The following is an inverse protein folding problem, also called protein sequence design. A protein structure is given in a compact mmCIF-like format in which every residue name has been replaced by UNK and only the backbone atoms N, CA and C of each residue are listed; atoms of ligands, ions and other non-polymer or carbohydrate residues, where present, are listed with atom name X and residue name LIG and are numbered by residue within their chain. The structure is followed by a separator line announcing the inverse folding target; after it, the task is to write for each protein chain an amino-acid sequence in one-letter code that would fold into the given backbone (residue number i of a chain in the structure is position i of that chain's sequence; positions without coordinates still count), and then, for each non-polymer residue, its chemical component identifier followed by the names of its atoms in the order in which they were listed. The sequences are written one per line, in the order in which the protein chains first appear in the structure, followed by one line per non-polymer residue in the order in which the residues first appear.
data_IF_246795494003
#
_entry.id   IF_246795494003
#
_cell.length_a   1.000
_cell.length_b   1.000
_cell.length_c   1.000
_cell.angle_alpha   90.00
_cell.angle_beta   90.00
_cell.angle_gamma   90.00
#
_symmetry.space_group_name_H-M   'P 1'
#
loop_
_entity.id
_entity.type
_entity.pdbx_description
1 polymer ?
#
# COMPACT_ATOMS: atom_id res chain seq x y z
N UNK A 1 49.38 -61.92 10.84
CA UNK A 1 48.84 -62.44 12.37
C UNK A 1 47.60 -61.33 12.38
N UNK A 2 46.47 -62.48 12.17
CA UNK A 2 45.82 -63.28 12.75
C UNK A 2 45.05 -62.94 13.55
N UNK A 3 43.56 -62.94 13.33
CA UNK A 3 42.43 -63.76 14.12
C UNK A 3 42.32 -64.40 15.35
N UNK A 4 41.02 -64.01 15.74
CA UNK A 4 39.07 -63.95 15.34
C UNK A 4 38.27 -64.31 16.48
N UNK A 5 37.33 -64.53 15.73
CA UNK A 5 36.13 -64.94 17.28
C UNK A 5 34.85 -63.71 17.87
N UNK A 6 33.62 -64.03 18.12
CA UNK A 6 33.40 -64.50 16.49
C UNK A 6 31.23 -64.16 17.07
N UNK A 7 30.79 -64.94 16.64
CA UNK A 7 29.01 -64.64 16.38
C UNK A 7 28.29 -63.53 16.15
N UNK A 8 27.37 -63.76 15.52
CA UNK A 8 26.78 -64.69 14.49
C UNK A 8 25.29 -64.36 13.76
N UNK A 9 25.41 -65.11 12.48
CA UNK A 9 24.65 -65.79 11.75
C UNK A 9 23.29 -64.34 11.22
N UNK A 10 22.62 -64.90 9.92
CA UNK A 10 23.26 -64.83 8.88
C UNK A 10 21.99 -64.69 7.71
N UNK A 11 21.75 -63.55 6.73
CA UNK A 11 21.36 -63.26 5.26
C UNK A 11 20.27 -64.57 4.60
N UNK A 12 19.22 -63.75 4.22
CA UNK A 12 19.01 -63.54 3.43
C UNK A 12 18.55 -64.60 2.32
N UNK A 13 17.44 -64.88 1.90
CA UNK A 13 17.21 -65.23 0.38
C UNK A 13 16.08 -65.84 -0.41
N UNK A 14 14.93 -65.94 -1.04
CA UNK A 14 14.92 -66.02 -2.28
C UNK A 14 14.13 -67.40 -2.46
N UNK A 15 12.96 -67.85 -3.57
CA UNK A 15 12.84 -68.77 -4.63
C UNK A 15 11.56 -69.80 -4.30
N UNK A 16 10.51 -68.90 -5.15
CA UNK A 16 9.77 -70.15 -6.25
C UNK A 16 9.14 -71.29 -5.59
N UNK A 17 7.61 -71.79 -6.26
CA UNK A 17 7.31 -73.09 -7.07
C UNK A 17 5.92 -73.18 -6.23
N UNK A 18 5.25 -73.92 -7.88
CA UNK A 18 3.55 -74.23 -7.79
C UNK A 18 3.92 -75.79 -7.63
N UNK A 19 2.17 -76.52 -7.26
CA UNK A 19 1.33 -76.91 -6.79
C UNK A 19 0.99 -78.55 -6.85
N UNK A 20 0.03 -79.06 -5.88
CA UNK A 20 -1.27 -79.80 -6.22
C UNK A 20 -2.27 -79.37 -5.37
N UNK A 21 -3.74 -79.72 -6.32
CA UNK A 21 -4.40 -80.45 -7.09
C UNK A 21 -5.55 -80.90 -6.84
N UNK A 22 -6.82 -80.88 -7.63
CA UNK A 22 -8.13 -81.73 -8.28
C UNK A 22 -9.04 -82.02 -6.81
N UNK A 23 -10.20 -81.32 -7.37
CA UNK A 23 -11.41 -81.87 -7.53
C UNK A 23 -12.80 -81.26 -7.22
N UNK A 24 -13.51 -82.04 -8.50
CA UNK A 24 -15.03 -81.42 -8.87
C UNK A 24 -16.17 -81.51 -7.83
N UNK A 25 -17.62 -81.48 -8.56
CA UNK A 25 -18.01 -80.26 -9.16
C UNK A 25 -19.33 -79.85 -9.16
N UNK A 26 -20.05 -78.83 -9.83
CA UNK A 26 -20.87 -79.06 -10.56
C UNK A 26 -22.49 -77.71 -10.04
N UNK A 27 -22.99 -77.09 -10.89
CA UNK A 27 -24.52 -76.74 -11.28
C UNK A 27 -24.97 -75.36 -10.98
N UNK A 28 -25.48 -74.51 -12.01
CA UNK A 28 -25.98 -73.40 -11.18
C UNK A 28 -26.41 -72.34 -12.65
N UNK A 29 -27.16 -71.81 -13.12
CA UNK A 29 -27.00 -71.77 -14.87
C UNK A 29 -27.11 -69.99 -14.70
N UNK A 30 -27.54 -69.28 -15.85
CA UNK A 30 -26.84 -68.20 -16.07
C UNK A 30 -27.80 -66.84 -15.78
N UNK A 31 -27.81 -65.40 -15.48
CA UNK A 31 -28.79 -64.37 -15.49
C UNK A 31 -27.85 -63.37 -16.03
N UNK A 32 -28.08 -62.23 -16.87
CA UNK A 32 -26.90 -61.38 -17.26
C UNK A 32 -27.75 -60.17 -16.30
N UNK A 33 -26.98 -59.35 -15.74
CA UNK A 33 -27.61 -57.72 -15.52
C UNK A 33 -26.54 -57.42 -15.75
N UNK A 34 -26.45 -56.43 -17.03
CA UNK A 34 -26.41 -54.92 -17.09
C UNK A 34 -27.17 -53.86 -16.74
N UNK A 35 -27.37 -53.20 -15.89
CA UNK A 35 -27.71 -51.82 -15.70
C UNK A 35 -27.68 -51.74 -14.31
N UNK A 36 -26.07 -50.74 -13.83
CA UNK A 36 -25.84 -49.97 -12.54
C UNK A 36 -25.00 -48.97 -13.39
N UNK A 37 -24.86 -48.28 -14.28
CA UNK A 37 -23.81 -47.32 -14.82
C UNK A 37 -24.68 -46.38 -15.37
N UNK A 38 -26.09 -45.77 -15.22
CA UNK A 38 -26.65 -45.15 -15.79
C UNK A 38 -26.85 -44.23 -14.82
N UNK A 39 -26.92 -43.83 -13.42
CA UNK A 39 -27.61 -43.64 -12.46
C UNK A 39 -26.59 -42.80 -11.66
N UNK A 40 -25.28 -42.89 -11.60
CA UNK A 40 -24.31 -41.54 -11.48
C UNK A 40 -23.67 -40.61 -12.46
N UNK A 41 -24.29 -40.78 -13.38
CA UNK A 41 -23.90 -39.60 -14.44
C UNK A 41 -24.58 -38.16 -14.24
N UNK A 42 -26.19 -38.57 -13.92
CA UNK A 42 -26.97 -38.18 -14.15
C UNK A 42 -27.39 -37.00 -12.87
N UNK A 43 -26.30 -37.11 -11.80
CA UNK A 43 -26.18 -36.52 -10.44
C UNK A 43 -25.62 -35.49 -10.21
N UNK A 44 -24.41 -35.27 -11.21
CA UNK A 44 -23.14 -34.38 -11.35
C UNK A 44 -23.42 -33.11 -12.63
N UNK A 45 -24.92 -33.14 -12.90
CA UNK A 45 -25.23 -32.45 -14.14
C UNK A 45 -26.52 -30.96 -13.44
N UNK A 46 -26.04 -31.31 -11.94
CA UNK A 46 -27.51 -30.29 -11.56
C UNK A 46 -27.12 -28.78 -10.60
N UNK A 47 -25.68 -28.70 -10.56
CA UNK A 47 -25.21 -27.81 -9.67
C UNK A 47 -23.94 -26.70 -10.22
N UNK A 48 -24.39 -26.19 -11.45
CA UNK A 48 -23.92 -24.98 -11.77
C UNK A 48 -25.06 -24.14 -10.77
N UNK A 49 -24.63 -23.70 -9.65
CA UNK A 49 -24.72 -22.61 -8.95
C UNK A 49 -24.36 -21.16 -9.55
N UNK A 50 -25.26 -20.99 -10.97
CA UNK A 50 -25.10 -19.36 -10.91
C UNK A 50 -24.84 -18.88 -9.99
N UNK A 51 -23.24 -18.42 -9.56
CA UNK A 51 -22.79 -17.29 -9.23
C UNK A 51 -23.80 -16.03 -9.94
N UNK A 52 -24.62 -15.46 -9.37
CA UNK A 52 -25.40 -14.49 -9.66
C UNK A 52 -23.84 -13.17 -10.27
N UNK A 53 -23.98 -13.08 -11.28
CA UNK A 53 -22.76 -12.04 -11.56
C UNK A 53 -23.37 -10.72 -10.55
N UNK A 54 -22.59 -10.30 -10.06
CA UNK A 54 -23.42 -8.98 -9.47
C UNK A 54 -23.59 -8.02 -10.56
N UNK A 55 -25.20 -7.44 -10.33
CA UNK A 55 -25.73 -6.78 -11.59
C UNK A 55 -24.40 -5.45 -11.78
N UNK A 56 -24.32 -5.46 -13.61
CA UNK A 56 -23.48 -4.56 -13.61
C UNK A 56 -23.32 -3.02 -13.24
N UNK A 57 -22.99 -1.94 -12.52
CA UNK A 57 -23.21 -1.23 -11.85
C UNK A 57 -23.63 -0.38 -13.31
N UNK A 58 -24.99 -0.16 -12.58
CA UNK A 58 -26.00 1.11 -13.89
C UNK A 58 -24.89 2.52 -14.25
N UNK A 59 -24.72 2.58 -15.45
CA UNK A 59 -24.05 3.73 -16.25
C UNK A 59 -23.96 4.96 -15.43
N UNK A 60 -25.36 4.87 -15.11
CA UNK A 60 -25.70 6.53 -14.62
C UNK A 60 -25.90 6.45 -12.87
N UNK A 61 -25.87 7.48 -12.38
CA UNK A 61 -26.35 7.79 -11.17
C UNK A 61 -27.16 8.95 -10.83
N UNK A 62 -28.15 9.25 -10.31
CA UNK A 62 -28.59 10.92 -10.88
C UNK A 62 -29.52 11.06 -8.89
N UNK A 63 -29.07 11.95 -8.15
CA UNK A 63 -28.95 12.44 -6.93
C UNK A 63 -29.97 13.78 -7.31
N UNK A 64 -31.25 13.43 -7.04
CA UNK A 64 -32.39 14.46 -7.44
C UNK A 64 -32.72 14.90 -6.57
N UNK A 65 -33.21 16.52 -6.55
CA UNK A 65 -33.84 17.46 -5.82
C UNK A 65 -33.15 17.59 -4.25
N UNK A 66 -31.90 17.18 -4.76
CA UNK A 66 -30.49 17.94 -3.29
C UNK A 66 -30.79 19.01 -2.95
N UNK A 67 -29.99 19.91 -2.07
CA UNK A 67 -29.40 20.98 -1.80
C UNK A 67 -28.18 20.82 -2.19
N UNK A 68 -27.12 21.24 -3.46
CA UNK A 68 -26.08 20.92 -3.90
C UNK A 68 -25.49 21.95 -3.53
N UNK A 69 -24.03 22.12 -2.71
CA UNK A 69 -22.47 22.84 -2.86
C UNK A 69 -21.85 22.35 -3.74
N UNK A 70 -21.54 23.44 -4.34
CA UNK A 70 -20.53 23.18 -5.68
C UNK A 70 -18.75 23.40 -5.63
N UNK A 71 -18.92 23.82 -4.40
CA UNK A 71 -17.27 23.92 -3.61
C UNK A 71 -17.25 25.30 -4.05
N UNK A 72 -16.28 25.83 -5.40
CA UNK A 72 -16.02 27.36 -5.50
C UNK A 72 -17.68 27.91 -6.59
N UNK A 73 -18.44 26.94 -6.76
CA UNK A 73 -19.62 27.95 -7.46
C UNK A 73 -20.68 28.41 -6.43
N UNK A 74 -21.94 28.29 -6.86
CA UNK A 74 -22.98 28.84 -6.50
C UNK A 74 -23.35 27.68 -5.27
N UNK A 75 -24.39 27.80 -4.06
CA UNK A 75 -24.93 26.69 -3.89
C UNK A 75 -26.34 27.17 -4.91
N UNK A 76 -27.07 25.65 -4.67
CA UNK A 76 -27.94 25.10 -5.79
C UNK A 76 -29.07 24.58 -4.57
N UNK A 77 -30.04 25.31 -4.56
CA UNK A 77 -31.02 25.08 -3.20
C UNK A 77 -32.29 23.86 -3.54
N UNK A 78 -32.05 23.25 -4.71
CA UNK A 78 -32.74 22.29 -5.13
C UNK A 78 -32.03 21.75 -6.58
N UNK A 79 -31.45 21.10 -7.02
CA UNK A 79 -30.83 20.53 -7.98
C UNK A 79 -30.46 18.73 -7.79
N UNK A 80 -30.07 18.45 -9.30
CA UNK A 80 -29.68 16.84 -9.73
C UNK A 80 -28.15 17.08 -9.70
N UNK A 81 -27.22 16.16 -9.49
CA UNK A 81 -26.47 15.69 -9.81
C UNK A 81 -26.05 14.51 -10.68
N UNK A 82 -25.98 14.19 -11.66
CA UNK A 82 -25.56 13.19 -12.71
C UNK A 82 -24.47 12.84 -12.64
N UNK A 83 -24.32 11.49 -12.38
CA UNK A 83 -23.31 11.11 -12.53
C UNK A 83 -23.33 9.71 -13.32
N UNK A 84 -21.72 9.55 -14.29
CA UNK A 84 -21.69 8.57 -15.06
C UNK A 84 -19.90 8.28 -15.43
N UNK A 85 -19.99 6.71 -15.21
CA UNK A 85 -18.76 6.33 -15.54
C UNK A 85 -18.11 6.75 -14.27
N UNK A 86 -18.47 7.52 -12.93
CA UNK A 86 -17.55 7.54 -11.94
C UNK A 86 -17.76 9.29 -11.70
N UNK A 87 -17.73 9.37 -13.09
CA UNK A 87 -17.43 10.95 -13.03
C UNK A 87 -18.99 11.75 -13.22
N UNK A 88 -18.58 13.12 -12.82
CA UNK A 88 -19.94 14.17 -12.98
C UNK A 88 -19.77 14.88 -14.27
N UNK A 89 -21.34 14.29 -14.50
CA UNK A 89 -21.51 14.60 -16.09
C UNK A 89 -21.89 15.90 -15.92
N UNK A 90 -23.09 16.33 -14.95
CA UNK A 90 -23.95 17.50 -14.54
C UNK A 90 -24.08 18.21 -13.35
N UNK A 91 -24.19 19.18 -13.15
CA UNK A 91 -25.06 19.52 -11.87
C UNK A 91 -25.88 20.29 -11.98
N UNK A 92 -27.38 20.55 -11.90
CA UNK A 92 -28.14 21.45 -12.51
C UNK A 92 -29.75 21.45 -11.99
N UNK A 93 -30.81 22.46 -12.03
CA UNK A 93 -32.00 22.35 -11.22
C UNK A 93 -33.12 21.53 -12.33
N UNK A 94 -32.47 21.72 -13.50
CA UNK A 94 -33.75 20.77 -14.47
C UNK A 94 -32.84 19.97 -15.41
N UNK A 95 -32.25 19.35 -14.86
CA UNK A 95 -31.22 17.97 -15.58
C UNK A 95 -32.65 16.89 -16.07
N UNK A 96 -32.04 16.55 -17.28
CA UNK A 96 -32.99 14.91 -17.78
C UNK A 96 -32.38 14.35 -17.19
N UNK A 97 -32.60 13.32 -16.24
CA UNK A 97 -32.38 11.82 -15.94
C UNK A 97 -32.78 10.85 -16.75
N UNK A 98 -31.27 10.30 -17.34
CA UNK A 98 -31.45 8.83 -17.93
C UNK A 98 -32.69 7.50 -17.70
N UNK A 99 -33.09 6.89 -18.35
CA UNK A 99 -33.95 6.38 -17.81
C UNK A 99 -33.80 4.73 -17.43
N UNK A 100 -32.17 4.68 -17.60
CA UNK A 100 -31.16 3.41 -16.91
C UNK A 100 -30.48 4.27 -15.63
N UNK A 101 -30.78 5.58 -15.67
CA UNK A 101 -30.25 5.99 -14.30
C UNK A 101 -30.92 5.56 -13.00
N UNK A 102 -29.39 5.04 -11.86
CA UNK A 102 -30.10 4.47 -10.25
C UNK A 102 -30.74 6.47 -9.86
N UNK A 103 -31.95 6.21 -9.62
CA UNK A 103 -32.22 7.24 -9.05
C UNK A 103 -32.00 7.34 -7.42
N UNK A 104 -31.87 8.42 -6.54
CA UNK A 104 -31.19 8.65 -5.43
C UNK A 104 -32.40 9.82 -4.87
N UNK A 105 -32.94 9.54 -4.63
CA UNK A 105 -33.70 10.57 -3.34
C UNK A 105 -32.88 12.02 -2.70
N UNK A 106 -32.70 13.07 -3.09
CA UNK A 106 -31.77 14.03 -2.49
C UNK A 106 -32.74 14.85 -1.73
N UNK A 107 -34.15 14.60 -1.64
CA UNK A 107 -35.27 15.42 -0.62
C UNK A 107 -34.73 15.84 0.44
N UNK A 108 -34.70 16.57 1.14
CA UNK A 108 -33.94 16.97 2.23
C UNK A 108 -32.51 17.37 2.81
N UNK A 109 -31.82 16.25 1.65
CA UNK A 109 -30.29 15.81 2.17
C UNK A 109 -29.72 17.32 1.79
N UNK A 110 -28.46 17.24 2.00
CA UNK A 110 -27.26 18.09 1.00
C UNK A 110 -26.21 17.42 0.92
N UNK A 111 -26.02 17.78 -0.73
CA UNK A 111 -24.42 17.15 -0.84
C UNK A 111 -23.45 18.31 -1.31
N UNK A 112 -22.43 17.43 -0.88
CA UNK A 112 -21.25 17.91 -0.57
C UNK A 112 -20.39 17.25 -1.62
N UNK A 113 -18.95 18.16 -2.57
CA UNK A 113 -17.92 17.63 -2.12
C UNK A 113 -17.45 16.83 -1.52
N UNK A 114 -16.47 15.57 -1.77
CA UNK A 114 -15.81 15.13 -0.44
C UNK A 114 -14.67 15.55 -0.33
N UNK A 115 -14.46 15.85 1.30
CA UNK A 115 -13.42 16.63 1.78
C UNK A 115 -12.19 15.50 1.41
N UNK A 116 -11.04 16.43 1.40
CA UNK A 116 -9.39 15.98 1.15
C UNK A 116 -8.41 16.31 2.14
N UNK A 117 -8.21 15.62 2.66
CA UNK A 117 -7.41 15.45 4.13
C UNK A 117 -5.26 15.70 3.47
N UNK A 118 -5.48 17.21 3.31
CA UNK A 118 -4.29 17.67 2.77
C UNK A 118 -2.82 17.70 3.57
N UNK A 119 -2.70 16.60 4.31
CA UNK A 119 -1.42 15.88 5.15
C UNK A 119 -2.34 14.79 6.03
N UNK A 120 -1.96 13.43 6.21
CA UNK A 120 -2.56 12.37 6.92
C UNK A 120 -1.34 11.07 6.84
N UNK A 121 -1.65 9.99 7.82
CA UNK A 121 -0.87 8.58 7.34
C UNK A 121 -1.88 7.59 6.89
N UNK A 122 -3.13 7.86 7.01
CA UNK A 122 -4.22 7.06 6.34
C UNK A 122 -3.89 6.53 5.24
N UNK A 123 -5.10 5.25 5.33
CA UNK A 123 -4.70 4.17 3.98
C UNK A 123 -3.10 3.77 4.04
N UNK A 124 -2.84 3.79 5.15
CA UNK A 124 -1.22 3.23 5.87
C UNK A 124 -1.72 2.02 6.45
N UNK A 125 -0.79 0.65 6.08
CA UNK A 125 -0.63 -0.06 7.27
C UNK A 125 -0.16 0.17 8.28
N UNK A 126 -0.87 -0.65 9.55
CA UNK A 126 -0.03 0.11 10.73
C UNK A 126 1.36 -0.36 10.92
N UNK A 127 2.32 0.20 11.20
CA UNK A 127 3.83 -0.32 11.22
C UNK A 127 4.12 -1.74 11.86
N UNK A 128 4.32 -2.42 11.17
CA UNK A 128 4.98 -3.83 11.73
C UNK A 128 5.28 -3.94 13.63
N UNK A 129 5.20 -4.33 14.28
CA UNK A 129 5.57 -4.20 15.95
C UNK A 129 4.69 -2.68 16.64
N UNK A 130 4.02 -1.81 16.41
CA UNK A 130 3.14 -0.83 17.01
C UNK A 130 1.96 -1.46 17.86
N UNK A 131 3.20 -2.04 18.99
CA UNK A 131 1.88 -2.40 20.27
C UNK A 131 1.44 -1.08 21.23
N UNK A 132 0.56 -1.38 21.69
CA UNK A 132 -0.61 -0.33 21.83
C UNK A 132 0.70 1.21 23.00
N UNK A 133 -0.37 2.43 22.16
CA UNK A 133 0.51 3.36 22.97
C UNK A 133 0.31 3.63 25.16
N UNK A 134 1.60 2.69 25.65
CA UNK A 134 0.33 2.84 27.01
C UNK A 134 1.38 1.49 27.99
N UNK A 135 2.55 0.70 27.15
CA UNK A 135 3.61 0.09 27.21
C UNK A 135 4.44 0.37 28.19
N UNK A 136 4.62 1.12 29.12
CA UNK A 136 5.83 1.43 29.58
C UNK A 136 6.80 0.18 29.87
N UNK A 137 7.09 -0.76 29.47
CA UNK A 137 7.65 -1.61 29.33
C UNK A 137 9.33 -1.74 28.77
N UNK A 138 10.23 -2.07 29.50
CA UNK A 138 11.55 -2.37 29.82
C UNK A 138 12.71 -1.86 28.40
N UNK A 139 13.52 -1.11 28.82
CA UNK A 139 15.18 -1.21 27.70
C UNK A 139 15.30 -2.62 27.67
N UNK A 140 14.37 -3.39 26.65
CA UNK A 140 14.73 -4.26 25.92
C UNK A 140 16.02 -3.62 25.17
N UNK A 141 17.70 -5.11 25.30
CA UNK A 141 18.90 -4.72 24.64
C UNK A 141 17.90 -5.32 23.26
N UNK A 142 17.41 -4.63 22.97
CA UNK A 142 16.86 -5.40 21.33
C UNK A 142 18.15 -5.17 20.68
N UNK A 143 18.81 -5.70 19.21
CA UNK A 143 19.90 -5.79 18.65
C UNK A 143 20.53 -4.07 18.56
N UNK A 144 21.16 -3.78 18.41
CA UNK A 144 21.77 -2.48 17.97
C UNK A 144 21.67 -2.65 16.86
N UNK A 145 20.83 -1.45 16.18
CA UNK A 145 20.79 -1.28 14.49
C UNK A 145 22.52 -1.01 14.20
N UNK A 146 23.24 -0.79 13.12
CA UNK A 146 24.04 -0.49 12.46
C UNK A 146 24.43 0.69 13.39
N UNK A 147 25.82 0.91 14.07
CA UNK A 147 26.51 1.94 14.45
C UNK A 147 26.46 3.04 13.90
N UNK A 148 25.88 4.18 13.54
CA UNK A 148 25.22 5.29 13.00
C UNK A 148 26.84 6.04 13.68
N UNK A 149 28.05 6.25 12.51
CA UNK A 149 28.89 6.95 12.84
C UNK A 149 28.61 8.68 12.37
N UNK A 150 27.90 8.78 11.31
CA UNK A 150 27.93 10.30 10.79
C UNK A 150 26.88 10.57 10.07
N UNK A 151 26.62 11.75 9.24
CA UNK A 151 25.68 11.96 7.84
C UNK A 151 25.75 10.87 7.07
N UNK A 152 26.87 10.76 6.74
CA UNK A 152 26.89 9.44 5.31
C UNK A 152 26.60 8.09 5.88
N UNK A 153 25.92 7.69 6.97
CA UNK A 153 24.87 6.60 7.21
C UNK A 153 23.69 6.68 7.30
N UNK A 154 22.98 7.84 6.76
CA UNK A 154 21.74 8.06 6.56
C UNK A 154 20.60 8.33 7.13
N UNK A 155 20.93 8.46 8.66
CA UNK A 155 20.25 7.74 9.60
C UNK A 155 18.30 8.55 9.05
N UNK A 156 17.68 7.52 9.18
CA UNK A 156 16.10 7.33 9.17
C UNK A 156 15.31 8.31 8.37
N UNK A 157 16.53 8.10 7.03
CA UNK A 157 16.23 9.23 5.90
C UNK A 157 16.36 7.92 4.52
N UNK A 158 14.81 8.28 4.21
CA UNK A 158 13.82 7.21 3.07
C UNK A 158 13.38 7.88 2.15
N UNK A 159 14.12 8.83 1.41
CA UNK A 159 13.34 9.42 0.33
C UNK A 159 13.02 9.11 -0.73
N UNK A 160 13.49 7.87 -0.60
CA UNK A 160 13.19 7.00 -1.97
C UNK A 160 11.35 5.96 -2.05
N UNK A 161 11.41 5.79 -0.40
CA UNK A 161 9.76 5.31 -0.43
C UNK A 161 9.25 5.87 -0.45
N UNK A 162 7.79 5.40 -1.14
CA UNK A 162 6.95 6.25 -1.44
C UNK A 162 5.47 5.84 -0.62
N UNK A 163 4.81 6.13 -0.13
CA UNK A 163 3.44 6.43 0.62
C UNK A 163 2.78 5.27 -0.30
N UNK A 164 2.42 5.31 -1.79
CA UNK A 164 1.98 4.04 -2.15
C UNK A 164 2.44 3.00 -1.84
N UNK A 165 3.68 2.41 -1.59
CA UNK A 165 3.92 1.04 -1.17
C UNK A 165 3.72 0.76 -0.08
N UNK A 166 3.15 1.50 0.89
CA UNK A 166 3.17 1.47 2.02
C UNK A 166 1.35 1.35 2.80
N UNK A 167 0.47 1.24 1.46
CA UNK A 167 -0.59 1.15 1.66
C UNK A 167 -1.38 -0.61 1.82
N UNK A 168 -2.49 -0.24 3.11
CA UNK A 168 -2.87 -1.62 3.29
C UNK A 168 -3.99 -1.16 3.88
N UNK A 169 -4.48 -1.91 4.70
CA UNK A 169 -5.70 -1.92 5.84
C UNK A 169 -5.65 -1.03 6.51
N UNK A 170 -6.44 -0.16 6.79
CA UNK A 170 -6.58 0.92 7.87
C UNK A 170 -7.70 1.28 8.51
N UNK A 171 -7.88 0.46 10.22
CA UNK A 171 -9.18 0.83 10.75
C UNK A 171 -9.73 2.03 10.65
N UNK A 172 -9.20 3.01 10.53
CA UNK A 172 -9.45 4.25 10.71
C UNK A 172 -10.25 5.01 9.64
N UNK A 173 -10.07 4.40 8.52
CA UNK A 173 -10.38 5.01 7.28
C UNK A 173 -11.69 5.44 7.11
N UNK A 174 -12.95 3.96 8.07
CA UNK A 174 -14.27 4.23 8.00
C UNK A 174 -14.70 5.47 8.75
N UNK A 175 -13.76 5.83 9.74
CA UNK A 175 -14.04 6.99 10.49
C UNK A 175 -13.89 8.42 9.69
N UNK A 176 -13.04 8.14 8.71
CA UNK A 176 -12.95 9.57 8.19
C UNK A 176 -13.77 9.45 7.36
N UNK A 177 -14.44 8.38 6.14
CA UNK A 177 -15.41 8.89 5.02
C UNK A 177 -16.51 8.99 6.31
N UNK A 178 -16.76 8.86 7.14
CA UNK A 178 -17.96 8.99 8.01
C UNK A 178 -18.21 10.44 8.38
N UNK A 179 -17.05 10.98 8.41
CA UNK A 179 -16.75 12.51 8.38
C UNK A 179 -16.82 13.15 6.89
N UNK A 180 -16.60 12.40 6.02
CA UNK A 180 -17.12 12.73 4.94
C UNK A 180 -15.90 13.38 3.85
N UNK A 181 -14.81 12.64 4.59
CA UNK A 181 -13.31 12.87 3.79
C UNK A 181 -13.60 11.62 2.74
N UNK A 182 -13.11 11.72 1.29
CA UNK A 182 -13.32 11.00 0.05
C UNK A 182 -11.33 10.63 -0.02
N UNK A 183 -10.54 11.62 -0.05
CA UNK A 183 -9.27 11.60 -0.96
C UNK A 183 -8.40 12.21 0.69
N UNK A 184 -7.49 11.38 0.86
CA UNK A 184 -5.80 12.46 1.67
C UNK A 184 -4.49 11.92 0.75
N UNK A 185 -3.99 12.65 0.66
CA UNK A 185 -2.50 13.10 0.67
C UNK A 185 -1.93 12.77 2.02
N UNK A 186 -1.34 11.05 1.74
CA UNK A 186 -0.65 10.56 2.75
C UNK A 186 0.55 10.41 2.47
N UNK A 187 1.61 10.13 3.66
CA UNK A 187 2.93 10.48 3.79
C UNK A 187 3.32 9.19 4.62
N UNK A 188 4.49 8.84 4.08
CA UNK A 188 5.41 7.81 5.20
C UNK A 188 5.46 8.67 6.93
N UNK A 189 5.25 7.48 7.71
CA UNK A 189 4.74 8.29 9.09
C UNK A 189 6.50 8.66 10.20
N UNK A 190 7.36 8.10 9.30
CA UNK A 190 8.70 8.37 10.31
C UNK A 190 9.62 8.33 9.85
N UNK A 191 10.39 9.29 10.37
CA UNK A 191 11.68 9.27 9.30
C UNK A 191 12.20 11.08 9.17
N UNK A 192 13.60 11.14 9.00
CA UNK A 192 13.98 12.44 9.04
C UNK A 192 13.51 13.30 7.44
N UNK A 193 14.06 12.63 6.50
CA UNK A 193 13.60 12.53 5.13
C UNK A 193 12.85 11.31 5.09
N UNK A 194 11.40 11.11 5.36
CA UNK A 194 10.40 10.24 5.49
C UNK A 194 10.07 9.59 4.29
N UNK A 195 10.02 10.12 3.04
CA UNK A 195 8.83 9.91 1.92
C UNK A 195 8.28 10.05 1.22
N UNK A 196 8.03 9.73 0.12
CA UNK A 196 7.22 10.40 -1.01
C UNK A 196 5.45 10.58 -0.56
N UNK A 197 5.54 11.93 -0.79
CA UNK A 197 3.66 12.09 -0.42
C UNK A 197 2.85 11.73 -1.95
N UNK A 198 1.65 10.97 -1.65
CA UNK A 198 0.74 10.46 -2.65
C UNK A 198 -0.66 10.91 -2.18
N UNK A 199 -1.42 11.01 -3.22
CA UNK A 199 -3.06 11.36 -3.16
C UNK A 199 -3.87 9.90 -3.29
N UNK A 200 -4.10 9.61 -2.28
CA UNK A 200 -5.30 8.36 -2.79
C UNK A 200 -6.89 8.39 -2.34
N UNK A 201 -7.58 7.58 -3.20
CA UNK A 201 -8.75 7.32 -2.60
C UNK A 201 -9.46 6.45 -1.65
N UNK A 202 -10.21 7.32 -0.53
CA UNK A 202 -10.36 6.72 0.57
C UNK A 202 -11.38 5.60 0.57
N UNK A 203 -12.05 5.10 -0.89
CA UNK A 203 -13.19 4.26 -0.62
C UNK A 203 -12.65 2.69 -1.24
N UNK A 204 -13.48 2.12 -1.07
CA UNK A 204 -13.07 0.29 -1.22
C UNK A 204 -12.65 -0.11 -2.18
N UNK A 205 -11.39 0.00 -3.07
CA UNK A 205 -10.59 -0.30 -3.64
C UNK A 205 -9.37 -1.21 -3.24
N UNK A 206 -8.80 -1.89 -4.14
CA UNK A 206 -7.28 -2.44 -3.75
C UNK A 206 -6.28 -1.34 -3.72
N UNK A 207 -5.24 -1.70 -2.75
CA UNK A 207 -3.96 -0.49 -2.73
C UNK A 207 -4.02 0.11 -3.75
N UNK A 208 -3.09 -0.53 -5.05
CA UNK A 208 -2.77 0.44 -6.19
C UNK A 208 -4.20 1.25 -6.86
N UNK A 209 -5.22 0.39 -6.78
CA UNK A 209 -6.60 1.07 -7.64
C UNK A 209 -6.59 2.57 -6.83
N UNK A 210 -6.50 2.61 -5.23
CA UNK A 210 -6.50 3.96 -4.53
C UNK A 210 -5.81 5.26 -4.63
N UNK A 211 -4.91 4.65 -5.22
CA UNK A 211 -3.53 6.01 -5.57
C UNK A 211 -4.08 6.71 -6.87
N UNK A 212 -4.36 8.11 -7.15
CA UNK A 212 -5.10 9.26 -7.64
C UNK A 212 -3.40 9.44 -8.14
N UNK A 213 -2.49 10.42 -7.52
CA UNK A 213 -1.45 10.89 -8.02
C UNK A 213 -0.52 10.78 -7.44
N UNK A 214 1.10 10.67 -7.67
CA UNK A 214 1.68 10.74 -7.12
C UNK A 214 3.29 10.74 -7.89
N UNK A 215 4.54 10.92 -7.14
CA UNK A 215 4.48 11.44 -6.30
C UNK A 215 4.42 12.94 -6.27
N UNK A 216 3.84 13.63 -5.09
CA UNK A 216 3.02 14.88 -4.61
C UNK A 216 4.43 15.98 -4.39
N UNK A 217 4.86 15.47 -3.03
CA UNK A 217 5.72 16.21 -2.56
C UNK A 217 6.65 15.30 -1.48
N UNK A 218 7.74 15.54 -0.98
CA UNK A 218 8.43 15.18 0.08
C UNK A 218 8.24 15.19 1.56
N UNK A 219 8.03 14.20 2.25
CA UNK A 219 8.09 14.42 3.77
C UNK A 219 9.42 14.44 4.78
N UNK A 220 9.06 15.81 5.38
CA UNK A 220 10.30 16.41 6.17
C UNK A 220 9.91 16.15 7.64
N UNK A 221 10.98 16.00 8.41
CA UNK A 221 10.18 16.03 9.83
C UNK A 221 11.11 16.11 10.74
N UNK A 222 11.66 17.17 11.72
CA UNK A 222 12.32 17.68 12.71
C UNK A 222 12.21 16.94 13.55
N UNK A 223 12.03 15.45 13.56
CA UNK A 223 11.97 14.58 14.80
C UNK A 223 13.46 14.33 15.25
N UNK A 224 13.44 14.53 16.78
CA UNK A 224 14.47 14.04 17.90
C UNK A 224 14.27 12.77 18.65
N UNK A 225 14.71 11.49 18.35
CA UNK A 225 14.57 9.73 18.79
C UNK A 225 15.23 9.92 20.28
N UNK A 226 16.25 10.46 20.16
CA UNK A 226 17.24 9.76 21.40
C UNK A 226 18.43 10.17 21.20
N UNK A 227 19.48 11.06 22.21
CA UNK A 227 20.40 11.16 22.46
C UNK A 227 21.47 10.24 22.20
N UNK A 228 21.41 8.86 22.60
CA UNK A 228 22.14 8.06 21.83
C UNK A 228 22.73 8.09 20.32
N UNK A 229 21.80 8.00 19.27
CA UNK A 229 22.40 8.33 18.08
C UNK A 229 22.26 9.37 17.44
N UNK A 230 22.75 9.55 16.26
CA UNK A 230 22.98 10.91 15.30
C UNK A 230 21.49 10.86 14.76
N UNK A 231 21.31 11.95 14.15
CA UNK A 231 21.22 13.16 15.14
C UNK A 231 20.02 13.34 16.13
N UNK A 232 20.76 13.50 17.36
CA UNK A 232 20.41 13.41 18.76
C UNK A 232 20.00 14.63 19.52
N UNK A 233 19.83 15.99 18.59
CA UNK A 233 19.56 16.89 18.97
C UNK A 233 18.62 18.01 18.09
N UNK A 234 17.78 18.58 18.21
CA UNK A 234 17.12 19.59 17.33
C UNK A 234 18.53 20.41 16.02
N UNK A 235 19.25 20.98 16.73
CA UNK A 235 19.74 21.61 16.13
C UNK A 235 20.72 20.48 14.73
N UNK A 236 21.01 19.20 15.66
CA UNK A 236 21.67 18.28 14.82
C UNK A 236 20.60 17.88 13.99
N UNK A 237 19.47 17.70 14.33
CA UNK A 237 18.39 17.18 13.02
C UNK A 237 18.71 18.67 11.86
N UNK A 238 18.44 19.65 11.73
CA UNK A 238 18.50 20.54 10.91
C UNK A 238 20.12 20.64 10.03
N UNK A 239 21.26 20.69 11.10
CA UNK A 239 22.51 20.57 10.21
C UNK A 239 22.38 19.63 9.63
N UNK A 240 22.05 18.32 9.59
CA UNK A 240 21.87 17.15 8.96
C UNK A 240 21.56 17.08 7.86
N UNK A 241 19.87 17.87 7.84
CA UNK A 241 19.07 18.22 7.13
C UNK A 241 20.02 19.12 5.89
N UNK A 242 20.24 19.94 6.06
CA UNK A 242 21.08 20.59 5.14
C UNK A 242 22.18 20.08 4.64
N UNK A 243 23.17 19.47 5.40
CA UNK A 243 24.10 18.40 4.78
C UNK A 243 23.58 17.64 3.52
N UNK A 244 22.15 16.70 4.24
CA UNK A 244 21.69 15.75 3.11
C UNK A 244 21.39 16.54 1.66
N UNK A 245 20.82 18.13 1.70
CA UNK A 245 20.57 18.96 0.36
C UNK A 245 21.82 19.24 -0.13
N UNK A 246 22.94 19.83 1.06
CA UNK A 246 24.03 20.18 0.04
C UNK A 246 24.97 18.70 -0.66
N UNK A 247 24.80 17.88 0.08
CA UNK A 247 25.01 16.22 -0.68
C UNK A 247 24.62 15.72 -2.06
N UNK A 248 23.18 16.16 -2.06
CA UNK A 248 22.06 16.38 -3.45
C UNK A 248 22.34 16.98 -4.26
N UNK A 249 22.36 18.38 -3.73
CA UNK A 249 22.92 19.51 -4.99
C UNK A 249 24.72 18.53 -5.52
N UNK A 250 25.58 18.62 -4.37
CA UNK A 250 26.60 17.82 -5.08
C UNK A 250 26.47 16.54 -5.68
N UNK A 251 25.88 15.88 -5.33
CA UNK A 251 25.42 14.42 -6.12
C UNK A 251 24.50 15.04 -7.54
N UNK A 252 24.08 15.98 -7.97
CA UNK A 252 23.18 16.04 -8.93
C UNK A 252 24.43 16.22 -10.26
N UNK A 253 25.56 17.54 -9.32
CA UNK A 253 26.05 18.36 -10.01
C UNK A 253 27.12 16.87 -10.83
N UNK A 254 28.01 16.06 -9.65
CA UNK A 254 28.72 15.24 -10.25
C UNK A 254 27.84 14.26 -11.48
N UNK A 255 26.73 13.73 -11.25
CA UNK A 255 26.24 12.73 -11.71
C UNK A 255 26.02 13.37 -13.16
N UNK A 256 25.65 15.02 -13.58
CA UNK A 256 25.54 15.59 -14.52
C UNK A 256 26.53 16.00 -15.33
N UNK A 257 28.01 16.25 -15.03
CA UNK A 257 29.37 16.37 -15.70
C UNK A 257 29.87 14.83 -16.16
N UNK A 258 29.19 14.11 -15.13
CA UNK A 258 29.46 12.57 -15.82
C UNK A 258 28.58 11.83 -17.36
N UNK A 259 27.58 12.71 -16.54
CA UNK A 259 26.48 12.82 -18.08
C UNK A 259 27.22 12.49 -19.24
N UNK A 260 27.67 14.16 -18.70
CA UNK A 260 28.13 15.23 -19.95
C UNK A 260 29.13 14.32 -21.17
N UNK A 261 30.44 14.16 -20.06
CA UNK A 261 31.84 12.96 -20.71
C UNK A 261 31.87 12.63 -19.54
N UNK A 262 31.86 10.91 -19.87
CA UNK A 262 31.77 10.21 -19.14
C UNK A 262 33.60 9.62 -19.22
N UNK A 263 34.32 10.24 -20.12
CA UNK A 263 35.88 10.02 -20.31
C UNK A 263 36.87 10.02 -19.25
N UNK A 264 37.24 9.17 -18.87
CA UNK A 264 38.27 9.28 -17.45
C UNK A 264 38.26 9.67 -16.26
N UNK A 265 36.70 9.54 -16.46
CA UNK A 265 36.07 10.06 -15.17
C UNK A 265 35.53 8.61 -14.09
N UNK A 266 36.13 8.85 -12.98
CA UNK A 266 35.09 7.66 -12.23
C UNK A 266 33.39 7.76 -12.06
N UNK A 267 33.10 6.90 -12.16
CA UNK A 267 31.43 6.91 -12.46
C UNK A 267 31.51 7.31 -10.73
N UNK A 268 30.11 8.11 -10.90
CA UNK A 268 29.24 8.59 -9.18
C UNK A 268 28.98 7.08 -8.38
N UNK A 269 28.80 7.41 -7.21
CA UNK A 269 28.27 5.67 -6.66
C UNK A 269 26.55 5.81 -6.67
N UNK A 270 26.09 5.47 -6.75
CA UNK A 270 24.43 5.78 -6.58
C UNK A 270 24.28 5.68 -4.85
N UNK A 271 23.49 6.62 -4.55
CA UNK A 271 22.82 6.99 -3.06
C UNK A 271 21.07 6.91 -3.17
N UNK A 272 20.70 6.18 -2.77
CA UNK A 272 18.90 6.40 -2.91
C UNK A 272 18.03 7.27 -2.59
N UNK A 273 18.97 7.71 -1.54
CA UNK A 273 18.88 9.21 -0.85
C UNK A 273 19.00 10.54 -1.39
N UNK A 274 20.32 10.59 -2.40
CA UNK A 274 20.46 11.47 -3.17
C UNK A 274 19.30 11.30 -4.13
N UNK A 275 19.36 10.61 -5.14
CA UNK A 275 19.01 10.27 -6.03
C UNK A 275 17.45 10.38 -6.32
N UNK A 276 16.48 10.40 -5.17
CA UNK A 276 15.37 10.28 -5.16
C UNK A 276 15.32 11.64 -4.56
N UNK A 277 16.03 12.27 -3.90
CA UNK A 277 15.54 14.10 -3.19
C UNK A 277 16.33 14.54 -4.79
N UNK A 278 17.00 14.77 -5.27
CA UNK A 278 17.78 15.51 -6.77
C UNK A 278 16.31 14.90 -7.47
N UNK A 279 15.89 14.62 -8.22
CA UNK A 279 14.91 14.02 -9.04
C UNK A 279 13.49 15.27 -8.18
N UNK A 280 12.91 15.14 -6.77
CA UNK A 280 12.82 15.85 -5.94
C UNK A 280 12.40 17.59 -6.25
N UNK A 281 13.97 17.77 -6.30
CA UNK A 281 14.62 19.05 -6.48
C UNK A 281 14.36 19.83 -7.69
N UNK A 282 14.45 18.46 -8.49
CA UNK A 282 14.53 18.91 -10.02
C UNK A 282 13.33 19.16 -10.65
N UNK A 283 12.00 18.71 -9.96
CA UNK A 283 10.66 18.28 -10.41
C UNK A 283 10.02 19.26 -9.34
N UNK A 284 10.89 20.55 -8.60
CA UNK A 284 10.22 21.19 -7.71
C UNK A 284 9.56 21.02 -7.08
N UNK A 285 9.51 19.18 -6.25
CA UNK A 285 8.17 18.85 -5.27
C UNK A 285 8.35 19.75 -3.87
N UNK A 286 7.39 20.39 -3.15
CA UNK A 286 7.12 20.51 -2.10
C UNK A 286 7.95 19.58 -1.01
N UNK A 287 8.58 20.43 0.23
CA UNK A 287 8.87 19.28 1.75
C UNK A 287 7.31 19.82 2.20
N UNK A 288 6.93 18.61 2.92
CA UNK A 288 5.65 18.83 3.59
C UNK A 288 6.28 18.78 5.23
N UNK A 289 6.44 19.92 5.94
CA UNK A 289 7.04 19.60 7.33
C UNK A 289 5.97 20.08 8.05
N UNK A 290 5.62 19.22 9.29
CA UNK A 290 4.57 19.41 10.13
C UNK A 290 5.49 19.99 11.27
N UNK A 291 4.50 21.10 11.71
CA UNK A 291 4.87 22.21 13.01
C UNK A 291 3.45 22.20 13.33
N UNK A 292 3.38 22.38 14.85
CA UNK A 292 2.38 22.72 15.74
C UNK A 292 2.47 23.74 16.35
N UNK A 293 3.72 24.34 16.65
CA UNK A 293 4.54 25.41 17.20
C UNK A 293 5.12 26.78 16.25
N UNK A 294 4.78 27.91 16.41
CA UNK A 294 5.14 29.00 15.24
C UNK A 294 6.81 29.10 15.09
N UNK A 295 7.33 28.75 16.40
CA UNK A 295 8.64 28.51 16.04
C UNK A 295 9.61 27.31 14.96
N UNK A 296 8.92 26.28 14.74
CA UNK A 296 8.73 25.04 14.54
C UNK A 296 8.25 25.60 12.75
N UNK A 297 7.32 26.25 12.43
CA UNK A 297 6.69 27.08 11.22
C UNK A 297 7.97 27.86 10.81
N UNK A 298 8.29 28.54 11.88
CA UNK A 298 9.43 29.45 11.32
C UNK A 298 11.03 28.78 10.97
N UNK A 299 11.55 27.72 11.50
CA UNK A 299 11.91 27.08 11.37
C UNK A 299 11.93 26.43 9.81
N UNK A 300 11.11 25.82 9.73
CA UNK A 300 10.51 24.90 7.93
C UNK A 300 10.89 26.13 7.21
N UNK A 301 10.10 27.61 7.23
CA UNK A 301 10.16 28.46 6.54
C UNK A 301 11.13 29.15 6.15
N UNK A 302 12.58 29.23 7.17
CA UNK A 302 13.71 29.43 7.13
C UNK A 302 14.86 28.55 6.05
N UNK A 303 14.65 27.35 6.59
CA UNK A 303 14.86 26.18 5.50
C UNK A 303 14.63 26.15 4.50
N UNK A 304 13.60 26.42 3.61
CA UNK A 304 12.52 27.03 2.79
C UNK A 304 13.41 27.88 1.46
N UNK A 305 14.16 29.07 2.55
CA UNK A 305 14.42 29.73 1.85
C UNK A 305 15.80 30.08 1.66
N UNK A 306 16.64 29.14 2.18
CA UNK A 306 17.93 28.63 1.70
C UNK A 306 18.22 27.27 0.60
N UNK A 307 17.31 26.79 0.09
CA UNK A 307 16.90 25.74 -1.00
C UNK A 307 15.48 26.09 -1.35
#
# INVERSE_FOLDING_TARGET
MEEAMEHRIDRAGSTVSSPPGRGEPGRGRPIPRLRLAAALLTALAGATMARGEAPLPPPYYAIEGARVVTGAGPILESATVLLADGLIEAVGADLATPGDAWVIDGSGLTVYPGLIDGLSSRGQAPPEGAGPPGGGGGGGFGERGPEIRGPEDRPRTTPWVSAADLLGEDPQVDKWREAGFTAAVTVPESGIFAGQAVLIHLGDAEPRQRVIAGPLAQRLAFDTQSFRSYPGSLMGVLAYVRQVLLDTEHYARVESLYAADPRGRERPVYDPALAALAEALAARRPFLVPGDLGREIDRALALGAEH
#
